data_IF_268189190795
#
_entry.id   IF_268189190795
#
_cell.length_a   1.000
_cell.length_b   1.000
_cell.length_c   1.000
_cell.angle_alpha   90.00
_cell.angle_beta   90.00
_cell.angle_gamma   90.00
#
_symmetry.space_group_name_H-M   'P 1'
#
loop_
_entity.id
_entity.type
_entity.pdbx_description
1 polymer ?
#
# COMPACT_ATOMS: atom_id res chain seq x y z
N UNK A 1 -10.15 -14.59 -11.19
CA UNK A 1 -9.56 -13.40 -10.89
C UNK A 1 -8.68 -12.72 -11.75
N UNK A 2 -9.06 -12.55 -12.99
CA UNK A 2 -8.35 -11.86 -13.83
C UNK A 2 -7.66 -10.51 -13.88
N UNK A 3 -7.11 -10.12 -12.50
CA UNK A 3 -6.76 -8.94 -12.38
C UNK A 3 -5.28 -8.58 -13.24
N UNK A 4 -5.16 -7.70 -14.51
CA UNK A 4 -4.25 -7.39 -15.35
C UNK A 4 -3.09 -6.50 -14.69
N UNK A 5 -2.15 -6.80 -15.18
CA UNK A 5 -0.96 -5.67 -14.25
C UNK A 5 -0.42 -4.65 -15.40
N UNK A 6 -0.03 -3.71 -15.96
CA UNK A 6 0.89 -3.46 -16.92
C UNK A 6 2.24 -3.50 -17.06
N UNK A 7 2.93 -3.82 -17.78
CA UNK A 7 4.29 -4.44 -17.77
C UNK A 7 4.76 -3.76 -18.90
N UNK A 8 6.14 -4.14 -18.95
CA UNK A 8 7.22 -3.40 -19.93
C UNK A 8 6.50 -4.29 -21.82
N UNK A 9 5.98 -5.66 -21.46
CA UNK A 9 5.23 -6.42 -22.56
C UNK A 9 3.34 -6.30 -22.56
N UNK A 10 3.34 -5.53 -22.19
CA UNK A 10 1.97 -5.30 -21.92
C UNK A 10 1.62 -5.89 -21.00
N UNK A 11 -0.65 -6.17 -20.75
CA UNK A 11 -0.61 -6.28 -19.92
C UNK A 11 -0.96 -7.61 -19.47
N UNK A 12 -0.03 -8.21 -18.00
CA UNK A 12 -0.35 -10.00 -17.84
C UNK A 12 -0.85 -9.82 -16.71
N UNK A 13 -1.63 -11.38 -16.82
CA UNK A 13 -2.62 -11.53 -15.55
C UNK A 13 -1.09 -11.77 -14.21
N UNK A 14 -2.34 -11.16 -12.93
CA UNK A 14 -1.21 -10.70 -11.77
C UNK A 14 -0.53 -12.20 -11.19
N UNK A 15 -1.36 -12.98 -11.35
CA UNK A 15 -0.53 -14.41 -10.65
C UNK A 15 0.60 -14.77 -11.51
N UNK A 16 0.70 -14.44 -12.76
CA UNK A 16 1.88 -14.99 -13.56
C UNK A 16 3.10 -13.66 -13.15
N UNK A 17 2.70 -12.75 -12.89
CA UNK A 17 3.76 -11.92 -11.98
C UNK A 17 5.17 -12.41 -11.30
N UNK A 18 6.30 -12.01 -11.33
CA UNK A 18 6.99 -12.66 -10.29
C UNK A 18 8.13 -11.59 -9.81
N UNK A 19 8.46 -11.98 -8.93
CA UNK A 19 9.80 -11.26 -8.53
C UNK A 19 11.39 -11.31 -9.93
N UNK A 20 11.70 -9.61 -9.95
CA UNK A 20 12.38 -9.80 -10.86
C UNK A 20 11.88 -9.58 -12.24
N UNK A 21 10.51 -9.36 -12.10
CA UNK A 21 9.81 -8.64 -13.51
C UNK A 21 9.31 -7.17 -13.55
N UNK A 22 9.46 -6.45 -14.61
CA UNK A 22 9.18 -5.36 -14.66
C UNK A 22 7.69 -4.61 -15.43
N UNK A 23 7.12 -3.68 -14.11
CA UNK A 23 5.78 -3.60 -14.69
C UNK A 23 5.89 -1.71 -13.80
N UNK A 24 4.99 -1.02 -15.07
CA UNK A 24 4.81 0.20 -14.87
C UNK A 24 4.02 1.02 -13.74
N UNK A 25 4.88 1.63 -13.19
CA UNK A 25 4.56 2.35 -11.79
C UNK A 25 5.02 4.22 -12.42
N UNK A 26 4.37 4.80 -11.23
CA UNK A 26 4.33 6.33 -11.26
C UNK A 26 4.59 6.98 -9.88
N UNK A 27 5.63 7.90 -9.66
CA UNK A 27 5.96 8.46 -8.87
C UNK A 27 4.63 9.89 -8.71
N UNK A 28 3.73 9.81 -8.03
CA UNK A 28 3.05 10.37 -7.88
C UNK A 28 3.28 11.58 -7.47
N UNK A 29 4.20 12.27 -6.61
CA UNK A 29 4.59 13.80 -6.28
C UNK A 29 5.41 14.24 -8.29
N UNK A 30 5.98 13.46 -8.98
CA UNK A 30 6.79 14.02 -10.00
C UNK A 30 5.85 13.86 -11.24
N UNK A 31 4.69 12.99 -11.07
CA UNK A 31 4.13 12.23 -12.49
C UNK A 31 5.03 11.37 -13.04
N UNK A 32 6.44 11.08 -12.63
CA UNK A 32 7.47 10.27 -13.49
C UNK A 32 7.04 9.20 -13.70
N UNK A 33 6.63 8.39 -15.08
CA UNK A 33 6.90 6.95 -15.35
C UNK A 33 7.38 6.42 -15.55
N UNK A 34 7.81 4.99 -14.62
CA UNK A 34 8.98 4.34 -15.34
C UNK A 34 8.89 2.35 -14.80
N UNK A 35 9.09 1.90 -15.69
CA UNK A 35 9.59 0.27 -15.42
C UNK A 35 10.41 0.41 -14.25
N UNK A 36 9.29 -0.05 -13.47
CA UNK A 36 10.01 -0.59 -12.05
C UNK A 36 10.15 -1.96 -12.02
N UNK A 37 11.24 -2.77 -11.02
CA UNK A 37 11.89 -4.15 -10.47
C UNK A 37 10.06 -4.19 -9.39
N UNK A 38 9.70 -5.55 -9.73
CA UNK A 38 8.93 -6.11 -8.87
C UNK A 38 10.20 -6.95 -7.97
N UNK A 39 9.94 -6.68 -6.82
CA UNK A 39 10.86 -7.19 -5.79
C UNK A 39 10.57 -8.14 -5.14
N UNK A 40 9.02 -8.21 -4.67
CA UNK A 40 8.40 -9.75 -4.27
C UNK A 40 6.96 -9.52 -4.32
N UNK A 41 5.80 -10.75 -4.68
CA UNK A 41 4.55 -11.05 -4.86
C UNK A 41 4.51 -11.95 -3.37
N UNK A 42 3.23 -11.01 -3.13
CA UNK A 42 2.32 -11.56 -1.56
C UNK A 42 1.41 -12.40 -2.12
N UNK A 43 1.04 -13.41 -1.57
CA UNK A 43 -0.15 -13.93 -1.73
C UNK A 43 -0.89 -14.64 -0.80
N UNK A 44 -1.86 -13.58 -0.31
CA UNK A 44 -3.21 -13.93 0.77
C UNK A 44 -4.67 -14.50 0.11
N UNK A 45 -5.13 -14.79 1.46
CA UNK A 45 -6.70 -15.73 0.76
C UNK A 45 -7.87 -14.57 1.68
N UNK A 46 -8.41 -14.53 0.69
CA UNK A 46 -9.75 -13.81 1.43
C UNK A 46 -11.06 -14.36 1.17
N UNK A 47 -12.55 -14.35 1.81
CA UNK A 47 -13.49 -14.53 1.57
C UNK A 47 -14.34 -13.33 1.52
N UNK A 48 -13.69 -12.62 1.96
CA UNK A 48 -14.18 -10.47 1.32
C UNK A 48 -13.23 -9.86 0.04
N UNK A 49 -14.13 -9.33 -0.59
CA UNK A 49 -14.13 -8.68 -1.88
C UNK A 49 -14.63 -7.21 -1.96
N UNK A 50 -13.78 -6.28 -2.47
CA UNK A 50 -14.40 -5.01 -3.11
C UNK A 50 -14.42 -5.01 -4.44
N UNK A 51 -15.52 -4.80 -5.46
CA UNK A 51 -15.88 -4.54 -6.52
C UNK A 51 -16.01 -2.96 -7.19
N UNK A 52 -14.51 -2.45 -7.59
CA UNK A 52 -14.59 -1.13 -7.99
C UNK A 52 -14.54 -1.21 -9.51
N UNK A 53 -16.16 -0.80 -10.44
CA UNK A 53 -16.65 -1.13 -11.12
C UNK A 53 -16.77 0.54 -11.90
N UNK A 54 -16.08 0.48 -13.15
CA UNK A 54 -15.69 2.08 -13.45
C UNK A 54 -16.65 2.70 -14.66
N UNK A 55 -16.86 3.39 -15.43
CA UNK A 55 -17.61 3.85 -16.23
C UNK A 55 -17.58 3.06 -17.89
N UNK A 56 -16.42 2.89 -17.94
CA UNK A 56 -16.23 1.73 -18.72
C UNK A 56 -16.40 0.24 -19.06
N UNK A 57 -16.78 -0.30 -17.74
CA UNK A 57 -17.68 -1.40 -17.51
C UNK A 57 -16.44 -2.20 -17.18
N UNK A 58 -15.13 -1.93 -16.79
CA UNK A 58 -14.38 -2.28 -16.05
C UNK A 58 -14.60 -2.81 -14.54
N UNK A 59 -14.43 -3.75 -13.95
CA UNK A 59 -14.27 -3.88 -12.99
C UNK A 59 -12.72 -4.81 -12.25
N UNK A 60 -12.72 -4.45 -11.41
CA UNK A 60 -11.40 -4.59 -10.34
C UNK A 60 -11.75 -4.64 -8.93
N UNK A 61 -11.71 -6.11 -8.74
CA UNK A 61 -11.90 -6.93 -7.97
C UNK A 61 -10.31 -6.57 -6.61
N UNK A 62 -10.57 -6.30 -5.57
CA UNK A 62 -9.35 -5.99 -4.63
C UNK A 62 -10.10 -6.28 -2.94
N UNK A 63 -9.50 -6.13 -2.41
CA UNK A 63 -9.76 -5.79 -1.01
C UNK A 63 -10.18 -4.74 -0.35
N UNK A 64 -10.93 -4.13 0.49
CA UNK A 64 -11.26 -2.99 1.20
C UNK A 64 -10.17 -1.79 1.55
N UNK A 65 -9.02 -2.24 1.78
CA UNK A 65 -7.85 -1.51 2.36
C UNK A 65 -6.91 -1.00 1.28
N UNK A 66 -7.06 -1.89 0.24
CA UNK A 66 -6.43 -1.72 -1.34
C UNK A 66 -6.34 -0.04 -2.07
N UNK A 67 -5.22 0.44 -1.64
CA UNK A 67 -5.29 1.73 -2.32
C UNK A 67 -5.30 2.29 -3.88
N UNK A 68 -6.29 2.76 -4.02
CA UNK A 68 -6.25 3.53 -5.75
C UNK A 68 -5.78 5.43 -5.71
N UNK A 69 -4.92 5.60 -6.55
CA UNK A 69 -5.22 6.69 -6.13
C UNK A 69 -6.43 7.94 -6.98
N UNK A 70 -7.03 8.57 -6.68
CA UNK A 70 -8.26 9.59 -6.74
C UNK A 70 -7.37 10.81 -7.29
N UNK A 71 -7.88 11.41 -8.81
CA UNK A 71 -7.55 12.79 -8.80
C UNK A 71 -8.20 13.85 -7.78
N UNK A 72 -7.09 14.62 -7.51
CA UNK A 72 -7.87 15.66 -6.42
C UNK A 72 -8.08 14.88 -5.30
N UNK A 73 -8.06 13.91 -4.68
CA UNK A 73 -8.15 13.35 -3.22
C UNK A 73 -6.99 12.91 -2.73
N UNK A 74 -6.28 12.10 -4.00
CA UNK A 74 -5.08 11.29 -3.43
C UNK A 74 -5.38 9.86 -3.30
N UNK A 75 -4.40 9.48 -2.51
CA UNK A 75 -4.28 7.36 -1.91
C UNK A 75 -6.13 7.40 -1.24
N UNK A 76 -6.73 6.57 -2.13
CA UNK A 76 -7.90 6.43 -1.08
C UNK A 76 -8.16 4.71 -1.39
N UNK A 77 -8.48 4.26 -0.16
CA UNK A 77 -8.95 2.72 0.43
C UNK A 77 -10.10 2.58 -1.32
N UNK A 78 -10.43 1.20 -1.42
CA UNK A 78 -11.15 0.49 -2.56
C UNK A 78 -12.36 1.06 -1.73
N UNK A 79 -12.52 0.68 -0.34
CA UNK A 79 -14.16 0.68 0.45
C UNK A 79 -14.56 2.06 0.81
N UNK A 80 -13.68 2.99 0.41
CA UNK A 80 -13.93 4.67 0.54
C UNK A 80 -14.01 5.34 -0.56
N UNK A 81 -13.76 4.65 -1.81
CA UNK A 81 -14.04 5.37 -3.28
C UNK A 81 -15.54 5.50 -3.23
N UNK A 82 -15.69 6.63 -4.00
CA UNK A 82 -17.85 6.85 -4.44
C UNK A 82 -17.51 6.98 -6.03
N UNK A 83 -19.00 6.86 -5.97
CA UNK A 83 -19.05 7.01 -7.81
C UNK A 83 -18.96 8.50 -8.12
N UNK A 84 -18.16 8.75 -9.14
CA UNK A 84 -17.83 9.44 -9.86
C UNK A 84 -16.34 10.37 -9.23
N UNK A 85 -15.66 9.35 -8.31
CA UNK A 85 -14.82 9.66 -8.16
C UNK A 85 -13.71 9.16 -9.65
N UNK A 86 -12.68 10.35 -9.92
CA UNK A 86 -11.59 9.99 -11.05
C UNK A 86 -10.65 9.36 -10.85
N UNK A 87 -10.31 7.83 -11.32
CA UNK A 87 -9.22 7.08 -11.16
C UNK A 87 -7.54 7.14 -11.98
N UNK A 88 -6.57 7.66 -11.45
CA UNK A 88 -5.85 7.82 -12.29
C UNK A 88 -5.12 6.75 -13.28
N UNK A 89 -5.04 7.04 -14.50
CA UNK A 89 -4.47 5.61 -15.30
C UNK A 89 -3.27 5.90 -15.83
N UNK A 90 -2.59 5.06 -16.59
CA UNK A 90 -1.40 5.54 -17.18
C UNK A 90 -1.34 5.92 -18.55
N UNK A 91 -2.42 6.01 -19.20
CA UNK A 91 -2.06 6.81 -20.44
C UNK A 91 -2.48 8.18 -20.11
N UNK A 92 -3.47 8.28 -18.71
CA UNK A 92 -3.35 9.98 -18.53
C UNK A 92 -5.04 10.23 -18.96
N UNK A 93 -5.96 9.27 -19.31
CA UNK A 93 -7.27 9.55 -19.44
C UNK A 93 -7.97 9.26 -18.26
N UNK A 94 -9.04 9.81 -18.26
CA UNK A 94 -10.29 9.64 -17.02
C UNK A 94 -11.04 8.61 -16.94
N UNK A 95 -10.74 7.75 -15.83
CA UNK A 95 -11.37 6.45 -15.26
C UNK A 95 -12.17 6.81 -14.66
N UNK A 96 -13.41 6.66 -14.51
CA UNK A 96 -14.97 7.09 -13.44
C UNK A 96 -15.17 5.93 -12.92
N UNK A 97 -15.11 6.33 -11.51
CA UNK A 97 -15.86 5.18 -10.87
C UNK A 97 -17.19 5.19 -10.60
N UNK A 98 -17.62 4.38 -11.18
CA UNK A 98 -19.13 4.00 -11.01
C UNK A 98 -19.88 3.06 -10.32
N UNK A 99 -19.65 2.77 -9.12
CA UNK A 99 -19.86 2.23 -7.96
C UNK A 99 -18.85 1.04 -7.87
N UNK A 100 -19.28 0.75 -6.21
CA UNK A 100 -17.91 0.19 -5.10
C UNK A 100 -19.08 -1.20 -4.23
N UNK A 101 -18.80 -2.09 -4.48
CA UNK A 101 -19.84 -3.05 -4.01
C UNK A 101 -18.49 -3.88 -3.48
N UNK A 102 -19.39 -4.18 -2.00
CA UNK A 102 -18.63 -5.67 -0.65
C UNK A 102 -19.17 -6.70 -1.44
N UNK A 103 -18.14 -7.91 -1.88
CA UNK A 103 -18.53 -8.97 -2.04
C UNK A 103 -18.39 -9.80 -0.88
N UNK A 104 -19.24 -10.71 -0.55
CA UNK A 104 -18.47 -12.06 0.61
C UNK A 104 -19.22 -13.49 -0.36
N UNK A 105 -17.49 -13.75 -0.46
CA UNK A 105 -17.55 -15.22 -0.84
C UNK A 105 -17.95 -16.80 0.05
N UNK A 106 -18.73 -17.41 -0.82
CA UNK A 106 -18.40 -18.71 -0.12
C UNK A 106 -17.38 -19.69 -0.17
N UNK A 107 -16.22 -19.20 -0.61
CA UNK A 107 -14.92 -19.90 -0.43
C UNK A 107 -13.85 -18.40 -1.05
N UNK A 108 -12.67 -19.03 -0.07
CA UNK A 108 -11.49 -18.09 0.00
C UNK A 108 -11.02 -18.03 -1.82
N UNK A 109 -10.43 -16.93 -1.60
CA UNK A 109 -9.83 -16.63 -3.33
C UNK A 109 -8.45 -16.11 -2.75
N UNK A 110 -7.67 -16.29 -4.03
CA UNK A 110 -6.09 -15.86 -3.77
C UNK A 110 -6.35 -14.44 -4.19
N UNK A 111 -5.85 -13.15 -3.82
CA UNK A 111 -5.61 -12.17 -3.54
C UNK A 111 -3.50 -11.78 -4.03
N UNK A 112 -3.61 -11.03 -4.65
CA UNK A 112 -2.28 -10.98 -5.44
C UNK A 112 -2.03 -9.39 -4.65
N UNK A 113 -0.54 -9.37 -4.27
CA UNK A 113 0.16 -7.79 -3.86
C UNK A 113 1.42 -8.06 -4.22
N UNK A 114 1.95 -6.91 -5.25
CA UNK A 114 3.28 -6.57 -5.79
C UNK A 114 4.23 -5.77 -4.88
N UNK A 115 4.72 -5.69 -4.41
CA UNK A 115 6.30 -5.17 -4.25
C UNK A 115 7.04 -4.59 -5.00
N UNK A 116 7.10 -3.24 -5.39
CA UNK A 116 7.26 -2.57 -6.27
C UNK A 116 8.40 -1.47 -5.60
N UNK A 117 10.35 -1.38 -6.34
CA UNK A 117 11.18 -0.65 -6.00
C UNK A 117 10.34 0.71 -6.44
N UNK A 118 11.01 0.84 -5.08
CA UNK A 118 10.91 2.64 -4.92
C UNK A 118 9.39 3.26 -5.05
N UNK A 119 8.57 3.35 -5.94
CA UNK A 119 7.65 4.59 -5.53
C UNK A 119 6.27 3.37 -5.58
N UNK A 120 6.58 1.90 -4.96
CA UNK A 120 5.74 1.10 -4.60
C UNK A 120 4.15 1.52 -4.98
N UNK A 121 4.11 1.11 -6.64
CA UNK A 121 3.19 1.91 -7.21
C UNK A 121 2.87 0.93 -8.86
N UNK A 122 1.78 0.66 -9.03
CA UNK A 122 1.68 -0.13 -10.36
C UNK A 122 0.55 0.33 -11.34
N UNK A 123 0.09 -0.18 -12.06
CA UNK A 123 -1.19 -0.14 -12.57
C UNK A 123 -1.53 -1.72 -12.94
N UNK A 124 -2.99 -1.67 -12.98
CA UNK A 124 -3.73 -2.76 -13.20
C UNK A 124 -5.23 -2.54 -13.84
N UNK A 125 -5.70 -3.37 -14.27
CA UNK A 125 -7.18 -4.09 -14.79
C UNK A 125 -6.77 -3.56 -16.37
N UNK A 126 -7.63 -3.69 -16.86
CA UNK A 126 -7.55 -3.48 -18.44
C UNK A 126 -7.27 -2.16 -18.67
N UNK A 127 -7.92 -0.85 -17.79
CA UNK A 127 -7.92 0.27 -18.25
C UNK A 127 -6.32 1.00 -17.23
N UNK A 128 -5.96 0.36 -17.29
CA UNK A 128 -4.33 0.74 -16.59
C UNK A 128 -4.92 1.64 -15.26
N UNK A 129 -5.18 1.22 -14.00
CA UNK A 129 -5.71 2.16 -13.19
C UNK A 129 -4.81 2.36 -12.36
N UNK A 130 -4.43 3.45 -11.62
CA UNK A 130 -2.75 3.50 -10.62
C UNK A 130 -3.23 2.67 -9.55
N UNK A 131 -2.93 1.91 -8.50
CA UNK A 131 -2.79 1.58 -7.00
C UNK A 131 -0.93 1.84 -6.61
N UNK A 132 -1.78 1.18 -5.41
CA UNK A 132 -0.04 1.03 -4.43
C UNK A 132 0.06 -0.11 -3.71
N UNK A 133 0.90 -0.52 -3.99
CA UNK A 133 0.98 -1.92 -3.01
C UNK A 133 0.65 -1.36 -1.25
N UNK A 134 -0.21 -2.07 -0.91
CA UNK A 134 -0.86 -1.91 0.40
C UNK A 134 0.28 -2.73 1.73
N UNK A 135 1.29 -2.93 0.95
CA UNK A 135 2.50 -3.23 2.47
C UNK A 135 3.18 -1.83 2.77
N UNK A 136 2.60 -0.94 4.00
CA UNK A 136 3.34 0.12 3.70
C UNK A 136 4.04 -0.19 4.82
N UNK A 137 5.85 0.09 4.33
CA UNK A 137 6.34 -0.44 5.43
C UNK A 137 6.24 0.62 6.38
N UNK A 138 5.66 0.47 7.46
CA UNK A 138 5.35 0.96 9.09
C UNK A 138 5.80 0.52 10.11
N UNK A 139 6.90 2.04 10.38
CA UNK A 139 7.84 2.52 11.38
C UNK A 139 6.72 1.68 12.72
N UNK A 140 7.96 1.07 13.26
CA UNK A 140 7.50 0.02 15.03
C UNK A 140 7.14 1.68 15.85
N UNK A 141 8.23 2.50 15.59
CA UNK A 141 8.78 3.66 16.06
C UNK A 141 8.66 4.59 15.14
N UNK A 142 7.14 5.80 15.38
CA UNK A 142 6.73 6.37 14.20
C UNK A 142 7.36 7.67 14.03
N UNK A 143 8.04 7.76 12.76
CA UNK A 143 8.98 9.05 12.35
C UNK A 143 8.28 9.71 12.15
N UNK A 144 6.42 9.73 11.68
CA UNK A 144 6.20 10.85 11.57
C UNK A 144 4.82 11.33 12.76
N UNK A 145 5.31 11.07 13.74
CA UNK A 145 4.35 11.98 14.99
C UNK A 145 4.75 12.93 15.66
N UNK A 146 5.42 14.05 14.88
CA UNK A 146 6.07 15.00 15.01
C UNK A 146 5.35 16.12 15.91
N UNK A 147 4.41 16.47 15.94
CA UNK A 147 3.43 16.77 16.20
C UNK A 147 3.09 16.26 17.55
N UNK A 148 2.95 15.78 17.45
CA UNK A 148 2.20 14.83 19.08
C UNK A 148 3.97 14.39 20.07
N UNK A 149 4.86 14.68 19.57
CA UNK A 149 6.25 14.99 20.28
C UNK A 149 6.69 13.53 20.19
N UNK A 150 5.96 12.44 19.97
CA UNK A 150 6.67 11.06 20.33
C UNK A 150 7.55 10.97 19.45
N UNK A 151 8.11 11.01 18.02
CA UNK A 151 9.22 11.05 16.97
C UNK A 151 10.29 11.32 18.26
N UNK A 152 10.36 12.74 18.63
CA UNK A 152 11.51 12.67 19.09
C UNK A 152 12.08 12.13 20.50
N UNK A 153 10.98 11.36 21.06
CA UNK A 153 11.01 10.71 22.32
C UNK A 153 11.49 9.30 21.59
N UNK A 154 11.34 8.65 20.55
CA UNK A 154 11.71 7.45 19.79
C UNK A 154 13.09 7.67 19.74
N UNK A 155 13.21 8.98 18.61
CA UNK A 155 14.63 9.17 18.18
C UNK A 155 15.78 9.04 19.46
N UNK A 156 15.12 9.86 20.04
CA UNK A 156 16.05 9.94 21.60
C UNK A 156 16.56 8.20 22.04
N UNK A 157 15.58 7.26 21.89
CA UNK A 157 15.86 5.90 22.47
C UNK A 157 16.90 5.41 21.39
N UNK A 158 16.69 5.55 20.23
CA UNK A 158 17.25 4.66 18.86
C UNK A 158 18.94 5.01 19.22
N UNK A 159 18.83 6.59 19.54
CA UNK A 159 20.21 7.02 19.58
C UNK A 159 21.06 6.36 20.34
N UNK A 160 20.25 6.49 21.84
CA UNK A 160 21.17 5.61 22.56
C UNK A 160 21.11 4.09 22.57
N UNK A 161 20.58 3.60 21.53
CA UNK A 161 20.94 2.40 21.02
C UNK A 161 21.67 2.18 20.11
N UNK A 162 22.68 3.18 19.54
CA UNK A 162 23.16 3.27 17.84
C UNK A 162 22.56 3.08 16.90
N UNK A 163 20.86 3.16 17.22
CA UNK A 163 20.13 2.60 15.83
C UNK A 163 19.37 4.37 15.28
N UNK A 164 19.23 4.20 14.26
CA UNK A 164 18.21 5.39 13.75
C UNK A 164 16.46 4.68 13.51
N UNK A 165 15.59 5.35 13.61
CA UNK A 165 14.26 5.43 13.22
C UNK A 165 14.27 4.78 11.98
N UNK A 166 15.04 5.16 11.22
CA UNK A 166 15.08 4.57 9.39
C UNK A 166 15.58 3.01 9.43
N UNK A 167 15.89 2.36 10.63
CA UNK A 167 16.56 0.78 10.76
C UNK A 167 15.78 0.01 10.38
N UNK A 168 16.09 -1.20 9.79
CA UNK A 168 15.22 -2.28 9.00
C UNK A 168 14.41 -2.57 10.28
N UNK A 169 14.92 -2.84 11.41
CA UNK A 169 14.07 -3.84 12.28
C UNK A 169 13.08 -2.95 13.24
N UNK A 170 13.30 -1.15 12.71
CA UNK A 170 11.92 -0.87 13.09
C UNK A 170 10.64 -0.73 12.04
N UNK A 171 11.47 -1.55 11.18
CA UNK A 171 9.86 -1.17 9.83
C UNK A 171 9.70 -2.57 9.58
N UNK A 172 8.28 -2.49 9.68
CA UNK A 172 7.50 -4.16 9.35
C UNK A 172 6.93 -3.82 8.37
N UNK A 173 6.65 -4.66 7.73
CA UNK A 173 5.42 -4.85 5.93
C UNK A 173 4.05 -4.90 6.90
N UNK A 174 3.10 -4.18 7.03
CA UNK A 174 1.76 -4.33 7.32
C UNK A 174 0.56 -4.74 6.63
N UNK A 175 0.02 -5.78 6.20
CA UNK A 175 -0.88 -5.81 4.91
C UNK A 175 -1.97 -4.95 5.28
N UNK A 176 -2.55 -4.03 4.80
CA UNK A 176 -4.15 -3.46 5.02
C UNK A 176 -3.78 -2.36 6.24
N UNK A 177 -3.04 -1.98 6.72
CA UNK A 177 -2.87 -1.14 7.69
C UNK A 177 -2.58 0.29 6.74
N UNK A 178 -3.47 1.26 6.85
CA UNK A 178 -3.46 2.51 6.27
C UNK A 178 -3.64 3.35 7.40
N UNK A 179 -3.36 4.83 7.56
CA UNK A 179 -3.58 5.62 8.51
C UNK A 179 -2.10 5.52 9.93
N UNK A 180 -2.50 6.51 10.75
CA UNK A 180 -1.56 7.09 11.76
C UNK A 180 -2.11 6.66 13.32
N UNK A 181 -0.83 5.74 13.22
CA UNK A 181 -0.82 4.87 15.05
C UNK A 181 -1.74 5.49 16.31
N UNK A 182 -2.20 4.94 16.78
CA UNK A 182 -2.73 5.63 18.26
C UNK A 182 -1.96 6.17 18.91
N UNK A 183 -3.12 7.22 19.92
CA UNK A 183 -1.86 7.75 21.21
C UNK A 183 -1.73 6.29 21.89
N UNK A 184 -2.88 5.17 22.04
CA UNK A 184 -2.52 4.00 22.90
C UNK A 184 -1.17 3.61 22.47
N UNK A 185 -1.37 3.26 21.04
CA UNK A 185 0.06 2.13 20.54
C UNK A 185 1.25 3.22 20.65
N UNK A 186 1.29 4.35 20.38
CA UNK A 186 2.79 4.77 20.54
C UNK A 186 3.00 5.00 21.95
N UNK A 187 2.53 5.27 23.10
CA UNK A 187 2.72 4.69 24.63
C UNK A 187 3.20 3.20 25.01
N UNK A 188 2.57 2.38 24.46
CA UNK A 188 2.59 1.14 24.22
C UNK A 188 4.39 0.69 24.01
N UNK A 189 4.68 1.43 22.56
CA UNK A 189 5.89 1.20 21.63
C UNK A 189 7.38 2.01 22.55
N UNK A 190 6.60 3.33 23.22
CA UNK A 190 7.42 4.17 23.62
C UNK A 190 7.59 3.37 24.91
N UNK A 191 6.92 2.39 25.62
CA UNK A 191 7.24 1.85 27.21
C UNK A 191 8.11 0.70 26.75
N UNK A 192 8.02 -0.17 26.06
CA UNK A 192 8.63 -1.17 25.38
C UNK A 192 9.95 -0.93 25.34
N UNK A 193 10.21 0.17 24.61
CA UNK A 193 11.30 0.51 24.22
C UNK A 193 12.27 0.90 25.27
N UNK A 194 11.78 1.65 26.22
CA UNK A 194 12.31 2.59 27.24
C UNK A 194 12.77 1.05 28.49
N UNK A 195 12.00 0.26 28.63
CA UNK A 195 12.12 -1.03 29.32
C UNK A 195 12.95 -2.02 28.52
N UNK A 196 13.17 -2.07 27.36
CA UNK A 196 14.52 -2.90 27.16
C UNK A 196 15.71 -2.42 27.21
N UNK A 197 15.80 -1.00 26.90
CA UNK A 197 17.24 0.27 27.08
C UNK A 197 17.25 0.11 28.33
N UNK A 198 16.06 -0.35 29.80
CA UNK A 198 17.21 -0.44 30.70
C UNK A 198 17.59 -1.37 31.25
N UNK A 199 17.15 -2.93 30.46
CA UNK A 199 17.55 -4.65 30.63
C UNK A 199 19.19 -4.38 29.99
N UNK A 200 19.38 -3.56 28.74
CA UNK A 200 21.00 -3.25 28.19
C UNK A 200 21.94 -2.25 29.22
N UNK A 201 21.71 -1.74 29.50
CA UNK A 201 22.32 -0.38 30.33
C UNK A 201 22.53 -0.82 31.65
N UNK A 202 22.30 -1.97 31.69
CA UNK A 202 22.61 -3.22 33.35
C UNK A 202 23.67 -4.20 33.05
#
# INVERSE_FOLDING_TARGET
MDTLVSTENGLRPIEEIQAGDYVWSENTETGKKELKKVLSVSVTETTLLVNVTTENGTVVDTTENHPFYVEGKGWCAAAELETGDVLRTEDGEQETVKGVQTEKLDKAVKVYNLEIEGSHTYYVSADSVLVHNACERHHIASDKSVRSGFTAKYENLFDLAGMSLQDPDNIVLLEGHSGAHTKVYKQKVLKYLTDALKGILR
#
